data_IF_492290590811
#
_entry.id   IF_492290590811
#
_cell.length_a   1.000
_cell.length_b   1.000
_cell.length_c   1.000
_cell.angle_alpha   90.00
_cell.angle_beta   90.00
_cell.angle_gamma   90.00
#
_symmetry.space_group_name_H-M   'P 1'
#
loop_
_entity.id
_entity.type
_entity.pdbx_description
1 polymer ?
#
# COMPACT_ATOMS: atom_id res chain seq x y z
N UNK A 1 -25.31 -15.15 -5.98
CA UNK A 1 -24.78 -13.68 -5.25
C UNK A 1 -25.72 -14.11 -3.68
N UNK A 2 -27.33 -13.52 -3.54
CA UNK A 2 -27.57 -13.97 -2.88
C UNK A 2 -27.33 -14.57 -1.83
N UNK A 3 -27.47 -15.99 -1.84
CA UNK A 3 -26.92 -17.21 -1.01
C UNK A 3 -25.87 -16.85 -0.14
N UNK A 4 -24.53 -16.08 -0.93
CA UNK A 4 -23.64 -16.40 -0.54
C UNK A 4 -23.10 -15.30 0.81
N UNK A 5 -24.00 -13.78 0.04
CA UNK A 5 -24.20 -12.88 1.31
C UNK A 5 -24.86 -13.04 2.72
N UNK A 6 -25.88 -14.00 1.91
CA UNK A 6 -26.54 -14.68 3.30
C UNK A 6 -25.61 -15.60 4.25
N UNK A 7 -24.79 -16.36 3.93
CA UNK A 7 -23.57 -16.96 4.52
C UNK A 7 -22.55 -16.24 5.22
N UNK A 8 -21.94 -14.91 4.91
CA UNK A 8 -21.41 -13.82 5.27
C UNK A 8 -21.84 -13.04 6.47
N UNK A 9 -23.03 -12.54 6.04
CA UNK A 9 -23.64 -12.28 7.13
C UNK A 9 -24.19 -12.84 8.63
N UNK A 10 -24.30 -14.53 8.35
CA UNK A 10 -24.35 -14.99 9.55
C UNK A 10 -23.40 -15.04 9.65
N UNK A 11 -22.15 -15.17 9.57
CA UNK A 11 -21.00 -15.63 9.78
C UNK A 11 -20.51 -14.59 11.06
N UNK A 12 -20.63 -13.43 10.25
CA UNK A 12 -20.35 -12.12 10.84
C UNK A 12 -21.51 -11.44 12.36
N UNK A 13 -22.67 -12.13 12.19
CA UNK A 13 -23.73 -12.10 13.44
C UNK A 13 -22.87 -13.13 14.44
N UNK A 14 -22.56 -14.16 13.77
CA UNK A 14 -21.60 -15.23 14.70
C UNK A 14 -20.65 -14.32 15.84
N UNK A 15 -19.79 -13.71 15.35
CA UNK A 15 -19.12 -12.82 15.95
C UNK A 15 -19.27 -11.75 16.69
N UNK A 16 -21.01 -11.65 16.95
CA UNK A 16 -21.43 -9.83 17.69
C UNK A 16 -21.62 -8.86 16.81
N UNK A 17 -22.10 -8.66 15.58
CA UNK A 17 -21.92 -8.02 15.06
C UNK A 17 -23.37 -7.85 14.63
N UNK A 18 -24.01 -6.73 15.26
CA UNK A 18 -25.80 -6.50 14.77
C UNK A 18 -25.91 -6.55 13.27
N UNK A 19 -27.39 -6.75 13.20
CA UNK A 19 -27.78 -6.34 11.91
C UNK A 19 -27.68 -5.75 10.96
N UNK A 20 -27.63 -4.21 11.67
CA UNK A 20 -27.91 -2.88 11.48
C UNK A 20 -26.22 -2.49 11.15
N UNK A 21 -25.50 -2.99 11.95
CA UNK A 21 -23.78 -2.96 11.62
C UNK A 21 -23.33 -3.34 10.21
N UNK A 22 -24.02 -4.61 9.83
CA UNK A 22 -23.65 -5.77 8.68
C UNK A 22 -24.02 -5.10 8.05
N UNK A 23 -25.36 -4.14 7.77
CA UNK A 23 -26.26 -3.70 6.64
C UNK A 23 -25.45 -2.39 6.07
N UNK A 24 -25.22 -1.56 6.88
CA UNK A 24 -24.55 -0.51 6.86
C UNK A 24 -23.27 -0.49 5.83
N UNK A 25 -21.79 -1.62 6.56
CA UNK A 25 -20.69 -1.97 6.65
C UNK A 25 -20.25 -3.07 5.22
N UNK A 26 -21.01 -3.80 5.17
CA UNK A 26 -21.11 -4.85 4.10
C UNK A 26 -21.37 -4.51 2.46
N UNK A 27 -20.15 -4.38 1.94
CA UNK A 27 -20.39 -4.02 0.11
C UNK A 27 -19.64 -4.94 -0.33
N UNK A 28 -20.52 -5.40 -1.29
CA UNK A 28 -19.89 -6.78 -1.70
C UNK A 28 -19.44 -8.20 -1.16
N UNK A 29 -18.28 -8.46 -1.09
CA UNK A 29 -17.45 -9.45 -0.57
C UNK A 29 -16.89 -8.85 0.95
N UNK A 30 -17.04 -7.85 1.24
CA UNK A 30 -16.25 -6.83 2.11
C UNK A 30 -17.02 -6.04 3.20
N UNK A 31 -16.72 -6.72 4.26
CA UNK A 31 -17.23 -5.91 5.52
C UNK A 31 -16.16 -5.31 6.37
N UNK A 32 -16.68 -4.31 6.57
CA UNK A 32 -15.51 -2.85 7.66
C UNK A 32 -16.21 -2.37 8.88
N UNK A 33 -15.51 -2.90 9.61
CA UNK A 33 -16.07 -2.42 11.19
C UNK A 33 -15.26 -1.30 11.67
N UNK A 34 -15.89 -0.59 12.05
CA UNK A 34 -15.79 1.15 12.15
C UNK A 34 -16.16 1.09 13.63
N UNK A 35 -15.22 1.47 14.82
CA UNK A 35 -15.38 1.78 15.83
C UNK A 35 -14.69 3.21 16.52
N UNK A 36 -15.74 4.34 16.64
CA UNK A 36 -15.35 5.70 17.08
C UNK A 36 -14.66 5.38 18.33
N UNK A 37 -13.52 5.78 18.77
CA UNK A 37 -12.96 6.05 19.85
C UNK A 37 -13.03 7.24 20.41
N UNK A 38 -14.31 7.39 21.48
CA UNK A 38 -14.93 8.72 22.14
C UNK A 38 -13.15 9.02 22.85
N UNK A 39 -12.44 10.51 22.29
CA UNK A 39 -11.63 11.41 22.76
C UNK A 39 -12.21 11.40 24.55
N UNK A 40 -11.50 11.34 25.76
CA UNK A 40 -12.13 11.73 26.71
C UNK A 40 -12.09 12.81 27.88
N UNK A 41 -11.79 13.60 26.47
CA UNK A 41 -11.74 15.12 26.49
C UNK A 41 -12.62 15.58 25.19
N UNK A 42 -13.85 16.76 25.11
CA UNK A 42 -15.12 16.63 24.56
C UNK A 42 -14.45 18.09 23.36
N UNK A 43 -13.08 18.38 23.61
CA UNK A 43 -12.45 19.66 22.88
C UNK A 43 -11.48 18.59 21.53
N UNK A 44 -11.95 17.73 21.68
CA UNK A 44 -10.88 16.87 20.41
C UNK A 44 -11.62 16.70 18.81
N UNK A 45 -11.07 17.12 18.34
CA UNK A 45 -11.59 16.64 16.96
C UNK A 45 -11.35 16.04 15.86
N UNK A 46 -10.16 14.69 16.78
CA UNK A 46 -9.98 13.57 16.04
C UNK A 46 -10.58 12.53 16.47
N UNK A 47 -11.43 12.12 15.66
CA UNK A 47 -11.98 11.04 15.67
C UNK A 47 -10.75 9.81 15.33
N UNK A 48 -10.13 8.59 16.49
CA UNK A 48 -9.77 7.74 16.63
C UNK A 48 -10.54 7.02 16.43
N UNK A 49 -10.46 6.27 14.50
CA UNK A 49 -11.73 5.30 14.48
C UNK A 49 -10.99 3.91 14.39
N UNK A 50 -11.18 2.98 15.02
CA UNK A 50 -10.05 1.57 14.93
C UNK A 50 -11.25 1.19 13.47
N UNK A 51 -10.45 0.54 12.48
CA UNK A 51 -11.26 -0.37 11.55
C UNK A 51 -10.35 -1.56 11.27
N UNK A 52 -11.63 -2.47 10.99
CA UNK A 52 -11.32 -4.05 11.12
C UNK A 52 -12.03 -4.60 9.66
N UNK A 53 -11.09 -4.74 8.68
CA UNK A 53 -12.06 -5.43 7.26
C UNK A 53 -11.76 -6.95 7.56
N UNK A 54 -13.28 -7.33 7.17
CA UNK A 54 -13.25 -9.06 7.16
C UNK A 54 -13.91 -8.86 5.32
N UNK A 55 -13.10 -10.31 4.52
CA UNK A 55 -13.24 -9.92 3.56
C UNK A 55 -13.62 -11.85 3.13
N UNK A 56 -14.49 -12.00 2.79
CA UNK A 56 -15.16 -13.42 1.82
C UNK A 56 -14.50 -13.37 0.98
N UNK A 57 -14.00 -14.83 0.99
CA UNK A 57 -12.84 -15.63 -0.06
C UNK A 57 -13.53 -16.52 -0.91
N UNK A 58 -14.18 -16.89 -1.54
CA UNK A 58 -14.90 -18.01 -2.45
C UNK A 58 -13.65 -19.30 -2.69
N UNK A 59 -13.88 -20.73 -2.47
CA UNK A 59 -13.62 -21.44 -2.50
C UNK A 59 -12.75 -21.49 -3.91
N UNK A 60 -13.25 -21.46 -4.86
CA UNK A 60 -13.44 -22.04 -6.60
C UNK A 60 -12.05 -21.49 -6.37
N UNK A 61 -11.50 -19.84 -6.09
CA UNK A 61 -10.45 -19.66 -6.42
C UNK A 61 -9.57 -18.75 -5.16
N UNK A 62 -9.38 -19.17 -4.22
CA UNK A 62 -9.20 -18.72 -2.77
C UNK A 62 -7.99 -18.39 -2.92
N UNK A 63 -6.60 -18.97 -3.30
CA UNK A 63 -5.69 -18.56 -3.17
C UNK A 63 -4.99 -17.07 -4.04
N UNK A 64 -6.04 -17.23 -5.30
CA UNK A 64 -5.61 -15.90 -6.54
C UNK A 64 -6.13 -15.53 -5.58
N UNK A 65 -7.86 -15.04 -5.04
CA UNK A 65 -8.21 -13.99 -4.83
C UNK A 65 -7.42 -13.51 -4.00
N UNK A 66 -7.21 -14.42 -2.74
CA UNK A 66 -6.73 -14.12 -1.20
C UNK A 66 -5.24 -13.07 -2.00
N UNK A 67 -4.81 -14.07 -2.59
CA UNK A 67 -3.50 -12.78 -3.58
C UNK A 67 -3.68 -11.48 -3.72
N UNK A 68 -4.95 -11.54 -5.07
CA UNK A 68 -5.18 -10.16 -5.60
C UNK A 68 -5.79 -9.00 -4.42
N UNK A 69 -6.41 -9.56 -3.18
CA UNK A 69 -7.15 -8.79 -2.20
C UNK A 69 -5.52 -8.00 -1.35
N UNK A 70 -5.08 -9.54 -0.96
CA UNK A 70 -4.00 -8.63 0.13
C UNK A 70 -2.61 -7.87 -0.99
N UNK A 71 -2.38 -8.30 -1.55
CA UNK A 71 -1.82 -7.26 -3.43
C UNK A 71 -2.46 -5.99 -3.33
N UNK A 72 -3.66 -5.90 -3.64
CA UNK A 72 -4.64 -4.46 -3.07
C UNK A 72 -4.40 -3.91 -1.80
N UNK A 73 -4.56 -4.41 -0.50
CA UNK A 73 -4.20 -3.82 0.63
C UNK A 73 -2.97 -3.85 0.75
N UNK A 74 -1.83 -4.30 0.96
CA UNK A 74 -0.58 -4.21 0.82
C UNK A 74 0.17 -2.77 -0.02
N UNK A 75 -0.37 -2.73 -1.48
CA UNK A 75 -0.39 -1.34 -1.76
C UNK A 75 -0.70 0.07 -1.37
N UNK A 76 -1.93 -0.11 -0.51
CA UNK A 76 -2.97 0.78 -0.13
C UNK A 76 -1.73 1.36 1.05
N UNK A 77 -1.48 0.16 2.51
CA UNK A 77 -0.59 0.48 2.99
C UNK A 77 -0.92 1.27 4.28
N UNK A 78 -2.52 1.09 4.51
CA UNK A 78 -3.22 1.40 5.43
C UNK A 78 -3.14 0.60 6.62
N UNK A 79 -3.49 -0.93 6.02
CA UNK A 79 -3.99 -1.66 7.31
C UNK A 79 -2.85 -2.71 7.41
N UNK A 80 -2.85 -2.94 9.48
CA UNK A 80 -1.94 -3.18 9.50
C UNK A 80 -2.38 -5.40 9.26
N UNK A 81 -3.33 -5.41 9.45
CA UNK A 81 -4.01 -6.85 9.16
C UNK A 81 -5.41 -6.63 8.69
N UNK A 82 -5.86 -7.95 7.85
CA UNK A 82 -7.31 -8.23 7.55
C UNK A 82 -7.40 -9.35 7.76
N UNK A 83 -8.75 -9.61 7.94
CA UNK A 83 -9.54 -11.38 7.73
C UNK A 83 -10.08 -11.81 6.59
N UNK A 84 -9.63 -12.55 6.15
CA UNK A 84 -10.03 -13.47 5.09
C UNK A 84 -10.50 -14.69 5.25
N UNK A 85 -11.88 -14.70 5.02
CA UNK A 85 -12.79 -16.17 5.29
C UNK A 85 -13.36 -16.83 4.03
N UNK A 86 -13.18 -18.07 4.27
CA UNK A 86 -13.32 -18.84 3.15
C UNK A 86 -14.53 -19.57 3.76
N UNK A 87 -14.79 -20.78 3.24
CA UNK A 87 -16.13 -21.75 3.21
C UNK A 87 -15.73 -22.43 4.56
N UNK A 88 -14.46 -22.46 4.82
CA UNK A 88 -14.06 -23.58 6.31
C UNK A 88 -12.82 -23.08 7.08
N UNK A 89 -12.01 -21.86 6.46
CA UNK A 89 -11.09 -21.63 7.47
C UNK A 89 -10.97 -20.44 7.20
N UNK A 90 -11.07 -19.68 8.34
CA UNK A 90 -10.45 -18.28 8.22
C UNK A 90 -9.21 -17.77 9.08
N UNK A 91 -8.18 -16.95 7.65
CA UNK A 91 -7.08 -16.39 7.88
C UNK A 91 -7.42 -15.10 8.78
N UNK A 92 -6.12 -14.99 10.08
CA UNK A 92 -5.90 -13.32 10.26
C UNK A 92 -4.76 -12.83 9.34
N UNK A 93 -4.63 -12.18 8.06
CA UNK A 93 -3.92 -12.06 7.31
C UNK A 93 -2.66 -10.65 7.78
N UNK A 94 -1.25 -10.47 8.07
CA UNK A 94 -0.57 -9.34 7.73
C UNK A 94 -0.50 -8.75 6.79
N UNK A 95 -1.05 -7.64 6.43
CA UNK A 95 -1.04 -6.70 5.19
C UNK A 95 0.23 -5.52 4.84
N UNK A 96 1.10 -5.98 6.32
CA UNK A 96 2.20 -5.25 6.02
C UNK A 96 3.39 -6.19 5.17
N UNK A 97 2.91 -7.39 4.91
CA UNK A 97 4.19 -8.28 4.45
C UNK A 97 3.61 -8.73 3.01
N UNK A 98 4.74 -7.72 2.11
CA UNK A 98 4.55 -8.26 0.41
C UNK A 98 4.01 -9.90 0.11
N UNK A 99 2.90 -10.00 -0.01
CA UNK A 99 2.10 -11.22 -0.55
C UNK A 99 3.22 -12.04 -1.93
N UNK A 100 3.08 -13.46 -1.63
CA UNK A 100 3.71 -13.82 -2.60
C UNK A 100 2.84 -15.05 -3.28
N UNK A 101 2.77 -14.98 -4.96
CA UNK A 101 1.66 -15.51 -5.43
C UNK A 101 2.03 -17.00 -5.58
N UNK A 102 3.04 -17.18 -5.43
CA UNK A 102 3.60 -18.71 -5.08
C UNK A 102 2.64 -19.45 -4.05
N UNK A 103 2.29 -19.11 -3.18
CA UNK A 103 2.57 -19.34 -1.51
C UNK A 103 1.36 -18.04 -0.79
N UNK A 104 0.49 -17.49 -1.40
CA UNK A 104 -0.50 -16.41 -0.83
C UNK A 104 -1.29 -16.76 0.68
N UNK A 105 -1.20 -18.05 0.93
CA UNK A 105 -0.67 -18.33 2.38
C UNK A 105 -0.02 -19.20 2.61
N UNK A 106 0.86 -18.22 3.79
CA UNK A 106 2.04 -18.47 4.43
C UNK A 106 2.28 -18.62 5.77
N UNK A 107 3.00 -18.85 6.55
CA UNK A 107 3.66 -18.84 8.03
C UNK A 107 4.30 -17.02 8.19
N UNK A 108 4.74 -16.49 6.92
CA UNK A 108 5.18 -15.43 7.40
C UNK A 108 4.18 -14.25 6.95
N UNK A 109 3.00 -14.72 6.42
CA UNK A 109 1.92 -13.25 6.14
C UNK A 109 0.86 -14.18 7.06
N UNK A 110 0.58 -14.87 7.19
CA UNK A 110 -0.53 -15.60 8.18
C UNK A 110 -0.75 -15.62 9.84
N UNK A 111 -0.83 -14.89 10.57
CA UNK A 111 -0.66 -14.90 11.96
C UNK A 111 -1.09 -15.57 12.55
N UNK A 112 -2.62 -16.44 12.17
CA UNK A 112 -3.52 -17.05 12.89
C UNK A 112 -4.30 -17.49 11.88
N UNK A 113 -4.98 -19.05 11.50
CA UNK A 113 -5.87 -19.67 11.24
C UNK A 113 -6.60 -20.30 12.13
N UNK A 114 -8.21 -20.54 11.60
CA UNK A 114 -8.91 -20.90 12.72
C UNK A 114 -9.81 -21.97 11.30
N UNK A 115 -10.14 -22.76 11.96
CA UNK A 115 -10.85 -23.74 11.17
C UNK A 115 -12.57 -23.72 11.17
N UNK A 116 -12.87 -22.00 10.83
CA UNK A 116 -13.57 -22.09 10.90
C UNK A 116 -14.11 -20.89 9.53
N UNK A 117 -15.63 -20.81 9.06
CA UNK A 117 -15.61 -20.41 7.94
C UNK A 117 -17.33 -20.12 7.59
N UNK A 118 -17.33 -19.69 6.20
CA UNK A 118 -19.40 -19.62 6.35
C UNK A 118 -19.83 -20.44 6.24
N UNK A 119 -19.47 -21.77 6.16
CA UNK A 119 -20.25 -23.18 5.50
C UNK A 119 -19.71 -24.07 6.85
N UNK A 120 -18.92 -22.87 8.10
CA UNK A 120 -19.01 -24.67 9.20
C UNK A 120 -20.11 -25.17 9.89
N UNK A 121 -20.96 -26.11 9.17
CA UNK A 121 -22.12 -26.86 10.35
C UNK A 121 -21.33 -27.12 11.49
N UNK A 122 -22.07 -27.07 12.70
CA UNK A 122 -22.06 -28.14 13.81
C UNK A 122 -21.20 -27.83 14.94
N UNK A 123 -19.80 -27.27 14.60
CA UNK A 123 -18.60 -26.48 14.92
C UNK A 123 -18.37 -27.21 16.89
N UNK A 124 -17.67 -27.80 17.12
CA UNK A 124 -17.37 -27.94 18.67
C UNK A 124 -17.70 -26.23 18.99
N UNK A 125 -18.08 -26.04 20.74
CA UNK A 125 -18.47 -24.64 20.70
C UNK A 125 -17.29 -23.99 20.93
N UNK A 126 -16.28 -25.21 21.23
CA UNK A 126 -14.60 -24.31 21.60
C UNK A 126 -13.89 -23.27 20.63
N UNK A 127 -13.93 -24.08 18.93
CA UNK A 127 -13.75 -23.33 17.99
C UNK A 127 -13.84 -22.02 17.59
N UNK A 128 -15.30 -22.14 17.97
CA UNK A 128 -16.51 -20.68 17.56
C UNK A 128 -16.35 -20.00 18.80
N UNK A 129 -15.81 -20.05 20.00
CA UNK A 129 -15.50 -19.33 21.17
C UNK A 129 -14.07 -18.81 20.84
N UNK A 130 -13.40 -19.29 20.69
CA UNK A 130 -11.75 -19.41 20.34
C UNK A 130 -11.83 -17.97 19.27
N UNK A 131 -12.84 -18.36 17.62
CA UNK A 131 -12.29 -17.04 17.10
C UNK A 131 -13.27 -16.10 17.19
N UNK A 132 -14.59 -16.16 18.29
CA UNK A 132 -15.09 -14.95 18.80
C UNK A 132 -13.91 -14.29 19.54
N UNK A 133 -13.61 -15.00 20.68
CA UNK A 133 -12.07 -14.17 21.54
C UNK A 133 -10.91 -13.63 20.65
N UNK A 134 -10.65 -14.04 19.54
CA UNK A 134 -9.58 -13.29 18.76
C UNK A 134 -9.96 -12.47 18.16
N UNK A 135 -11.05 -12.54 16.82
CA UNK A 135 -11.67 -11.94 15.91
C UNK A 135 -13.06 -11.17 16.03
N UNK A 136 -13.63 -10.88 17.33
CA UNK A 136 -14.78 -10.97 17.15
C UNK A 136 -15.18 -9.19 17.77
N UNK A 137 -16.51 -8.80 17.65
CA UNK A 137 -17.03 -7.62 18.16
C UNK A 137 -16.20 -7.11 19.20
N UNK A 138 -16.53 -7.93 20.12
CA UNK A 138 -16.05 -7.85 21.67
C UNK A 138 -14.47 -7.17 21.99
N UNK A 139 -13.74 -8.09 21.75
CA UNK A 139 -12.25 -8.37 21.56
C UNK A 139 -11.90 -7.51 20.34
N UNK A 140 -12.44 -6.95 19.60
CA UNK A 140 -11.53 -5.16 19.13
C UNK A 140 -11.83 -3.99 19.74
N UNK A 141 -13.98 -4.40 20.33
CA UNK A 141 -13.90 -3.14 20.96
C UNK A 141 -13.22 -2.90 22.27
N UNK A 142 -12.75 -4.21 22.76
CA UNK A 142 -11.87 -4.51 24.03
C UNK A 142 -10.48 -4.13 23.77
N UNK A 143 -10.24 -3.75 22.13
CA UNK A 143 -8.39 -3.74 22.07
C UNK A 143 -7.69 -5.12 22.21
N UNK A 144 -8.30 -6.01 22.82
CA UNK A 144 -7.56 -7.46 22.64
C UNK A 144 -7.16 -7.86 21.13
N UNK A 145 -8.03 -7.63 20.96
CA UNK A 145 -7.88 -8.17 18.95
C UNK A 145 -6.26 -7.49 18.78
N UNK A 146 -6.12 -6.14 18.68
CA UNK A 146 -4.79 -5.40 18.73
C UNK A 146 -3.35 -5.60 19.58
N UNK A 147 -3.86 -5.90 21.08
CA UNK A 147 -2.74 -6.64 21.88
C UNK A 147 -2.52 -7.97 20.97
N UNK A 148 -3.67 -8.87 20.50
CA UNK A 148 -2.63 -10.05 20.30
C UNK A 148 -2.69 -9.98 18.58
N UNK A 149 -2.55 -9.07 18.00
CA UNK A 149 -2.32 -9.10 16.68
C UNK A 149 -0.14 -8.82 16.94
N UNK A 150 -0.36 -7.74 17.73
CA UNK A 150 1.03 -7.01 18.28
C UNK A 150 2.03 -8.23 19.01
N UNK A 151 1.41 -9.34 19.83
CA UNK A 151 1.77 -10.22 19.78
C UNK A 151 2.38 -11.74 19.05
N UNK A 152 1.77 -11.76 18.02
CA UNK A 152 1.64 -12.87 16.75
C UNK A 152 2.30 -12.31 16.09
N UNK A 153 2.47 -11.19 15.95
CA UNK A 153 3.74 -10.52 14.73
C UNK A 153 4.92 -10.03 14.93
N UNK A 154 5.12 -10.11 16.29
CA UNK A 154 6.60 -10.01 16.41
C UNK A 154 7.88 -10.42 15.58
N UNK A 155 7.64 -11.65 15.54
CA UNK A 155 8.70 -12.19 14.90
C UNK A 155 8.57 -12.02 13.41
N UNK A 156 7.74 -11.44 12.51
CA UNK A 156 6.90 -11.41 11.23
C UNK A 156 8.05 -10.67 10.60
N UNK A 157 8.94 -10.81 9.80
CA UNK A 157 9.27 -9.69 9.31
C UNK A 157 8.89 -8.68 8.11
N UNK A 158 8.60 -7.78 8.33
CA UNK A 158 7.44 -6.90 7.62
C UNK A 158 8.52 -6.45 6.34
N UNK A 159 7.83 -6.15 5.05
CA UNK A 159 8.42 -5.88 3.82
C UNK A 159 7.42 -4.98 3.21
N UNK A 160 6.95 -3.75 4.11
CA UNK A 160 5.61 -2.57 3.88
C UNK A 160 6.10 -2.14 2.35
N UNK A 161 5.40 -1.84 1.38
CA UNK A 161 5.60 -1.47 0.04
C UNK A 161 6.24 -0.36 -0.38
N UNK A 162 6.43 1.00 0.40
CA UNK A 162 7.45 1.94 -0.02
C UNK A 162 9.16 1.11 0.39
N UNK A 163 8.92 0.43 1.81
CA UNK A 163 10.02 0.00 1.98
C UNK A 163 11.03 -1.27 1.15
N UNK A 164 10.00 -2.00 0.68
CA UNK A 164 10.43 -2.71 -0.73
C UNK A 164 10.62 -2.03 -1.88
N UNK A 165 9.57 -1.07 -1.94
CA UNK A 165 10.12 -0.51 -3.08
C UNK A 165 11.46 0.51 -3.16
N UNK A 166 11.51 0.85 -2.55
CA UNK A 166 13.02 1.94 -2.02
C UNK A 166 14.22 0.82 -2.14
N UNK A 167 14.26 -0.54 -1.58
CA UNK A 167 15.30 -1.33 -1.47
C UNK A 167 15.77 -2.17 -3.01
N UNK A 168 14.18 -2.11 -3.39
CA UNK A 168 14.66 -2.38 -4.96
C UNK A 168 15.28 -1.21 -5.90
N UNK A 169 14.56 -0.24 -5.47
CA UNK A 169 15.15 1.47 -6.57
C UNK A 169 16.81 1.54 -5.83
N UNK A 170 17.02 1.15 -4.88
CA UNK A 170 18.52 1.50 -4.63
C UNK A 170 19.22 -0.01 -4.96
N UNK A 171 19.02 -0.94 -5.38
CA UNK A 171 19.33 -2.05 -6.16
C UNK A 171 19.19 -1.64 -7.48
N UNK A 172 18.36 -1.08 -8.25
CA UNK A 172 18.39 -0.63 -9.68
C UNK A 172 19.49 0.55 -9.63
N UNK A 173 19.39 1.21 -8.84
CA UNK A 173 20.38 2.47 -8.91
C UNK A 173 22.11 1.97 -8.94
N UNK A 174 22.02 1.28 -8.35
CA UNK A 174 23.83 0.24 -7.71
C UNK A 174 24.02 -0.41 -8.98
N UNK A 175 22.96 -0.69 -9.66
CA UNK A 175 23.37 -1.65 -11.02
C UNK A 175 23.36 -1.00 -12.06
N UNK A 176 22.51 0.65 -12.21
CA UNK A 176 23.25 1.02 -13.26
C UNK A 176 24.82 2.12 -13.45
N UNK A 177 24.65 2.54 -11.88
CA UNK A 177 26.28 3.20 -11.65
C UNK A 177 26.87 2.66 -11.64
N UNK A 178 26.90 1.17 -12.36
CA UNK A 178 28.93 0.08 -12.51
C UNK A 178 28.23 0.46 -13.96
N UNK A 179 27.33 0.83 -14.58
CA UNK A 179 27.31 0.70 -16.12
C UNK A 179 28.35 2.06 -16.16
N UNK A 180 27.94 3.10 -15.83
CA UNK A 180 28.51 4.20 -15.86
C UNK A 180 28.27 5.63 -14.46
N UNK A 181 29.50 5.81 -13.88
CA UNK A 181 29.33 6.72 -13.25
C UNK A 181 28.70 7.94 -13.28
N UNK A 182 27.57 7.77 -13.89
CA UNK A 182 26.54 9.15 -13.79
C UNK A 182 25.38 9.55 -13.30
N UNK A 183 25.36 9.68 -11.34
CA UNK A 183 24.65 9.59 -10.85
C UNK A 183 23.11 10.75 -10.45
N UNK A 184 23.54 11.54 -11.20
CA UNK A 184 22.30 13.04 -11.66
C UNK A 184 21.48 11.95 -12.79
N UNK A 185 21.82 11.61 -13.80
CA UNK A 185 21.44 10.98 -14.99
C UNK A 185 20.62 9.94 -14.68
N UNK A 186 21.37 9.06 -13.64
CA UNK A 186 20.34 7.56 -13.59
C UNK A 186 19.60 7.96 -12.49
N UNK A 187 19.28 8.95 -11.46
CA UNK A 187 18.50 9.33 -10.67
C UNK A 187 16.85 10.02 -11.46
N UNK A 188 17.93 10.47 -12.10
CA UNK A 188 16.88 11.57 -12.98
C UNK A 188 15.95 10.08 -14.02
N UNK A 189 16.77 9.12 -14.59
CA UNK A 189 16.09 8.36 -15.65
C UNK A 189 15.30 7.60 -14.61
N UNK A 190 15.22 6.64 -13.40
CA UNK A 190 14.56 6.24 -12.69
C UNK A 190 12.90 7.15 -12.71
N UNK A 191 13.64 8.27 -11.61
CA UNK A 191 12.33 9.46 -11.47
C UNK A 191 11.09 8.94 -12.37
N UNK A 192 11.77 9.79 -13.69
CA UNK A 192 10.83 9.97 -14.89
C UNK A 192 10.09 8.19 -14.97
N UNK A 193 10.93 7.15 -15.25
CA UNK A 193 10.43 5.72 -15.15
C UNK A 193 9.55 5.59 -14.08
N UNK A 194 9.51 6.20 -13.57
CA UNK A 194 8.00 5.78 -12.06
C UNK A 194 7.53 7.06 -12.10
N UNK A 195 7.73 7.95 -12.60
CA UNK A 195 6.07 9.05 -12.95
C UNK A 195 5.56 8.41 -14.41
N UNK A 196 6.34 7.89 -15.20
CA UNK A 196 5.45 7.31 -16.51
C UNK A 196 4.59 6.11 -15.70
N UNK A 197 5.06 4.86 -15.03
CA UNK A 197 4.68 4.08 -14.31
C UNK A 197 3.16 4.44 -13.55
N UNK A 198 3.19 5.32 -12.99
CA UNK A 198 2.55 6.51 -11.76
C UNK A 198 1.50 7.33 -12.76
N UNK A 199 1.29 7.18 -13.96
CA UNK A 199 0.64 7.83 -14.91
C UNK A 199 -0.12 6.42 -15.81
N UNK A 200 0.48 5.45 -16.01
CA UNK A 200 -0.14 3.99 -16.37
C UNK A 200 -1.05 3.87 -15.40
N UNK A 201 -0.26 3.41 -14.37
CA UNK A 201 -1.25 2.87 -13.34
C UNK A 201 -2.88 3.73 -12.94
N UNK A 202 -2.45 5.51 -13.30
CA UNK A 202 -3.93 6.10 -13.31
C UNK A 202 -4.91 5.85 -14.21
N UNK A 203 -4.22 4.88 -15.55
CA UNK A 203 -5.33 5.20 -16.72
C UNK A 203 -4.79 6.35 -17.57
N UNK A 204 -3.92 7.31 -17.43
CA UNK A 204 -3.53 8.32 -17.86
C UNK A 204 -3.00 7.54 -19.54
N UNK A 205 -2.35 6.59 -19.70
CA UNK A 205 -1.52 5.71 -20.35
C UNK A 205 -2.38 4.24 -20.66
N UNK A 206 -2.17 3.57 -21.41
CA UNK A 206 -2.33 1.92 -21.48
C UNK A 206 -1.64 1.41 -20.90
N UNK A 207 -1.88 0.42 -20.09
CA UNK A 207 -1.16 -0.63 -19.55
C UNK A 207 -0.18 -1.10 -20.47
N UNK A 208 0.52 -1.34 -19.91
CA UNK A 208 2.25 -2.28 -19.90
C UNK A 208 2.92 -0.52 -20.90
N UNK A 209 2.31 0.60 -21.27
CA UNK A 209 3.46 1.99 -21.79
C UNK A 209 4.48 1.70 -21.65
N UNK A 210 5.14 1.85 -20.37
CA UNK A 210 6.50 1.89 -20.37
C UNK A 210 7.63 0.73 -20.80
N UNK A 211 6.86 -0.47 -20.37
CA UNK A 211 7.65 -1.90 -20.37
C UNK A 211 7.78 -1.81 -21.87
N UNK A 212 6.80 -1.58 -22.38
CA UNK A 212 6.62 -1.74 -23.94
C UNK A 212 7.93 -0.79 -24.70
N UNK A 213 7.83 0.59 -24.43
CA UNK A 213 8.82 1.48 -24.85
C UNK A 213 10.71 0.89 -24.18
N UNK A 214 10.64 0.43 -22.80
CA UNK A 214 11.83 -0.10 -22.41
C UNK A 214 12.21 -1.35 -22.85
N UNK A 215 10.57 -2.63 -23.26
CA UNK A 215 11.46 -3.75 -24.58
C UNK A 215 12.13 -3.19 -25.63
N UNK A 216 11.67 -2.23 -25.96
CA UNK A 216 12.71 -1.62 -27.55
C UNK A 216 14.09 -1.61 -27.80
N UNK A 217 14.56 -1.26 -26.83
CA UNK A 217 15.83 -1.25 -26.67
C UNK A 217 16.42 0.49 -27.02
N UNK A 218 15.37 0.56 -27.31
CA UNK A 218 15.54 2.31 -27.83
C UNK A 218 15.81 3.21 -27.46
N UNK A 219 16.98 3.99 -27.39
CA UNK A 219 17.05 5.29 -26.21
C UNK A 219 16.55 6.56 -26.34
N UNK A 220 15.87 6.39 -27.72
CA UNK A 220 15.78 7.69 -28.93
C UNK A 220 13.84 7.99 -28.63
N UNK A 221 13.43 6.11 -28.15
CA UNK A 221 11.70 6.28 -28.05
C UNK A 221 11.51 6.80 -26.35
N UNK A 222 12.48 6.42 -25.86
CA UNK A 222 12.24 6.90 -24.03
C UNK A 222 12.58 7.93 -24.25
N UNK A 223 13.49 9.17 -24.48
CA UNK A 223 13.48 10.27 -24.68
C UNK A 223 12.64 11.35 -25.07
N UNK A 224 12.08 10.51 -26.59
CA UNK A 224 10.70 11.05 -26.93
C UNK A 224 9.71 11.17 -26.12
N UNK A 225 8.91 10.15 -25.39
CA UNK A 225 8.39 9.74 -24.18
C UNK A 225 8.80 10.50 -23.27
N UNK A 226 9.60 10.78 -22.84
CA UNK A 226 10.19 11.85 -21.62
C UNK A 226 9.61 13.48 -22.27
N UNK A 227 9.94 13.39 -23.65
CA UNK A 227 9.82 15.30 -24.03
C UNK A 227 7.85 15.01 -23.96
N UNK A 228 7.32 13.93 -24.67
CA UNK A 228 5.87 14.01 -24.53
C UNK A 228 5.37 14.92 -23.57
N UNK A 229 5.71 13.58 -22.35
CA UNK A 229 5.53 14.23 -20.82
C UNK A 229 5.27 15.54 -20.48
N UNK A 230 6.51 15.72 -20.74
CA UNK A 230 6.96 17.32 -20.48
C UNK A 230 6.23 18.27 -20.57
N UNK A 231 5.16 17.84 -21.74
CA UNK A 231 3.71 19.05 -22.19
C UNK A 231 2.84 18.82 -21.29
N UNK A 232 2.32 18.01 -20.30
CA UNK A 232 1.74 17.63 -19.59
C UNK A 232 1.61 18.08 -18.08
N UNK A 233 2.85 18.25 -17.97
CA UNK A 233 3.68 18.56 -15.99
C UNK A 233 4.45 19.06 -16.09
N UNK A 234 4.88 20.25 -16.61
CA UNK A 234 5.99 21.18 -16.86
C UNK A 234 6.86 20.56 -15.74
N UNK A 235 6.75 20.85 -14.14
CA UNK A 235 7.34 21.08 -13.02
C UNK A 235 8.89 19.77 -13.17
N UNK A 236 8.16 18.48 -13.26
CA UNK A 236 9.04 17.67 -13.07
C UNK A 236 10.11 17.06 -14.51
N UNK A 237 9.41 18.07 -15.36
CA UNK A 237 10.57 17.88 -16.53
C UNK A 237 11.01 19.74 -16.85
N UNK A 238 11.06 20.27 -16.01
CA UNK A 238 11.33 21.22 -16.57
C UNK A 238 13.21 22.21 -16.70
N UNK A 239 13.76 21.43 -15.74
CA UNK A 239 15.55 21.87 -15.75
C UNK A 239 16.40 20.80 -16.34
N UNK A 240 16.31 19.84 -16.73
CA UNK A 240 17.11 18.80 -16.93
C UNK A 240 16.83 18.40 -18.56
N UNK A 241 17.42 18.24 -19.54
CA UNK A 241 17.48 17.55 -20.84
C UNK A 241 17.51 16.26 -20.57
N UNK A 242 17.11 15.39 -20.93
CA UNK A 242 18.11 13.81 -21.42
C UNK A 242 18.46 14.54 -22.98
N UNK A 243 19.87 14.37 -22.83
CA UNK A 243 20.38 13.71 -24.58
C UNK A 243 20.43 12.66 -24.83
N UNK A 244 19.95 12.14 -25.88
CA UNK A 244 19.97 10.34 -26.10
C UNK A 244 21.36 9.25 -25.55
N UNK A 245 22.41 10.51 -25.57
CA UNK A 245 23.74 10.00 -25.49
C UNK A 245 23.86 9.65 -23.68
N UNK A 246 23.18 10.08 -23.15
CA UNK A 246 23.22 10.29 -21.60
C UNK A 246 22.53 8.58 -21.34
N UNK A 247 21.90 8.21 -22.19
CA UNK A 247 20.61 7.09 -21.79
C UNK A 247 21.81 5.82 -22.54
N UNK A 248 22.84 5.09 -21.62
CA UNK A 248 23.12 4.09 -22.12
C UNK A 248 22.52 2.58 -22.18
N UNK A 249 22.15 2.14 -23.45
CA UNK A 249 21.45 0.72 -23.70
C UNK A 249 21.31 -0.14 -23.03
N UNK A 250 22.00 -0.57 -22.03
CA UNK A 250 22.43 -1.70 -20.77
C UNK A 250 21.60 -1.19 -19.75
N UNK A 251 21.25 0.48 -19.52
CA UNK A 251 20.16 0.58 -18.49
C UNK A 251 18.64 0.40 -18.96
N UNK A 252 18.27 0.22 -20.20
CA UNK A 252 17.06 -0.02 -20.39
C UNK A 252 16.62 -1.27 -20.33
N UNK A 253 17.57 -2.29 -20.70
CA UNK A 253 17.43 -3.58 -20.42
C UNK A 253 17.18 -4.00 -18.94
N UNK A 254 18.25 -3.09 -17.92
CA UNK A 254 18.01 -2.93 -16.13
C UNK A 254 16.94 -2.41 -16.11
N UNK A 255 16.44 -1.22 -16.63
CA UNK A 255 14.72 -0.88 -16.69
C UNK A 255 13.54 -1.62 -16.34
N UNK A 256 13.54 -2.28 -18.08
CA UNK A 256 12.82 -3.20 -18.44
C UNK A 256 12.78 -4.42 -17.30
N UNK A 257 13.58 -5.20 -16.82
CA UNK A 257 13.76 -6.17 -15.74
C UNK A 257 13.11 -5.52 -14.20
N UNK A 258 13.76 -4.50 -14.09
CA UNK A 258 12.86 -4.05 -12.99
C UNK A 258 11.25 -3.97 -12.79
N UNK A 259 10.52 -3.45 -14.07
CA UNK A 259 9.09 -2.80 -14.40
C UNK A 259 8.55 -4.17 -14.64
N UNK A 260 9.43 -5.02 -15.03
CA UNK A 260 8.67 -6.31 -15.37
C UNK A 260 8.97 -8.14 -14.23
N UNK A 261 9.57 -7.43 -12.92
CA UNK A 261 10.15 -8.46 -12.01
C UNK A 261 9.39 -8.06 -10.64
N UNK A 262 8.90 -9.20 -10.23
CA UNK A 262 7.99 -9.02 -9.09
C UNK A 262 8.89 -8.46 -8.26
N UNK A 263 10.53 -8.89 -7.73
CA UNK A 263 11.39 -8.61 -6.79
C UNK A 263 12.57 -8.50 -7.70
N UNK A 264 13.30 -7.76 -8.12
CA UNK A 264 14.39 -7.08 -8.63
C UNK A 264 15.50 -7.46 -8.11
N UNK A 265 15.88 -7.48 -6.64
CA UNK A 265 16.91 -7.92 -6.03
C UNK A 265 17.21 -9.32 -6.30
N UNK A 266 15.81 -10.30 -5.79
CA UNK A 266 16.29 -11.83 -5.87
C UNK A 266 15.89 -11.63 -7.72
N UNK A 267 15.52 -11.34 -8.62
CA UNK A 267 15.46 -11.92 -9.47
C UNK A 267 14.17 -12.65 -10.07
N UNK A 268 13.24 -12.55 -9.16
CA UNK A 268 11.61 -13.45 -9.28
C UNK A 268 11.19 -12.35 -10.17
N UNK A 269 10.77 -12.90 -11.25
CA UNK A 269 10.33 -12.33 -12.43
C UNK A 269 8.74 -12.95 -12.86
N UNK A 270 8.12 -12.30 -13.20
CA UNK A 270 6.64 -12.12 -13.65
C UNK A 270 6.04 -11.11 -12.70
N UNK A 271 5.03 -9.91 -13.25
CA UNK A 271 3.92 -9.13 -12.64
C UNK A 271 4.84 -8.06 -11.53
N UNK A 272 5.00 -6.87 -12.15
CA UNK A 272 5.40 -5.42 -10.99
C UNK A 272 4.47 -5.64 -10.22
N UNK A 273 4.93 -5.67 -8.81
CA UNK A 273 3.96 -5.69 -7.52
C UNK A 273 3.67 -4.59 -6.82
N UNK A 274 3.83 -3.31 -7.75
CA UNK A 274 3.70 -2.09 -7.02
C UNK A 274 2.56 -1.46 -7.68
N UNK A 275 1.24 -0.97 -7.03
CA UNK A 275 0.09 -0.54 -7.41
C UNK A 275 0.14 0.86 -7.76
N UNK A 276 0.66 2.18 -8.54
CA UNK A 276 0.55 3.29 -7.65
C UNK A 276 -0.84 4.06 -7.62
N UNK A 277 -1.46 3.53 -8.34
CA UNK A 277 -3.00 3.95 -8.31
C UNK A 277 -3.60 3.69 -6.70
N UNK A 278 -3.15 2.39 -6.37
CA UNK A 278 -3.28 2.29 -4.67
C UNK A 278 -2.58 3.11 -3.47
N UNK A 279 -1.05 2.78 -3.93
CA UNK A 279 -0.38 3.72 -3.16
C UNK A 279 -0.39 5.00 -2.61
N UNK A 280 -0.31 5.29 -1.64
CA UNK A 280 -0.93 6.83 -1.08
C UNK A 280 0.33 7.53 -1.98
N UNK A 281 -0.18 9.01 -2.04
CA UNK A 281 0.75 9.97 -2.79
C UNK A 281 1.86 10.53 -2.03
N UNK A 282 1.74 10.54 -0.84
CA UNK A 282 2.99 10.70 0.31
C UNK A 282 3.53 9.89 0.44
N UNK A 283 3.08 8.10 0.38
CA UNK A 283 4.27 7.30 0.14
C UNK A 283 5.00 7.21 -1.02
N UNK A 284 4.66 7.74 -2.01
CA UNK A 284 5.42 7.91 -2.87
C UNK A 284 6.61 8.97 -2.97
N UNK A 285 6.01 9.94 -2.54
CA UNK A 285 6.96 11.03 -1.98
C UNK A 285 8.37 10.71 -1.09
N UNK A 286 8.11 9.83 -0.31
CA UNK A 286 8.55 9.67 0.58
C UNK A 286 9.91 8.43 -0.18
N UNK A 287 9.41 7.51 -0.53
CA UNK A 287 10.37 6.52 -1.56
C UNK A 287 11.86 7.39 -2.65
N UNK A 288 10.40 8.65 -2.96
CA UNK A 288 11.80 9.30 -4.29
C UNK A 288 12.87 10.26 -3.24
N UNK A 289 12.25 11.14 -1.89
CA UNK A 289 13.02 11.89 -1.50
C UNK A 289 14.30 10.76 -0.60
N UNK A 290 13.55 9.86 0.30
CA UNK A 290 14.56 8.43 1.20
C UNK A 290 15.58 7.61 -0.20
N UNK A 291 15.35 7.64 -1.70
CA UNK A 291 15.96 7.26 -2.78
C UNK A 291 17.24 8.25 -2.76
N UNK A 292 16.83 9.85 -3.23
CA UNK A 292 17.69 11.43 -3.35
C UNK A 292 18.57 10.97 -2.51
N UNK A 293 18.27 10.96 -1.34
CA UNK A 293 19.12 11.29 0.11
C UNK A 293 20.65 10.17 0.43
N UNK A 294 19.44 8.90 0.24
CA UNK A 294 21.02 7.99 0.09
C UNK A 294 21.92 7.88 -1.13
N UNK A 295 21.35 8.75 -1.74
CA UNK A 295 22.35 8.99 -3.24
C UNK A 295 23.38 10.37 -2.81
N UNK A 296 22.67 11.24 -2.62
CA UNK A 296 23.70 12.31 -1.52
C UNK A 296 24.09 11.47 -0.60
N UNK A 297 25.56 11.21 -0.08
CA UNK A 297 26.13 11.08 0.69
C UNK A 297 26.79 11.93 1.63
N UNK A 298 25.99 12.13 2.83
CA UNK A 298 26.29 13.07 3.70
C UNK A 298 24.89 14.25 3.45
N UNK A 299 24.31 14.07 4.78
CA UNK A 299 23.79 15.39 5.21
C UNK A 299 22.73 14.82 6.62
N UNK A 300 22.89 15.84 7.87
CA UNK A 300 21.85 15.38 9.02
C UNK A 300 21.04 16.16 8.42
N UNK A 301 19.51 15.73 9.17
CA UNK A 301 18.17 16.42 8.73
C UNK A 301 17.16 16.19 8.44
N UNK A 302 17.76 15.08 7.26
CA UNK A 302 15.92 14.96 6.49
C UNK A 302 15.56 13.35 7.49
N UNK A 303 14.32 13.96 8.45
CA UNK A 303 13.60 13.27 8.84
C UNK A 303 11.85 13.05 8.14
N UNK A 304 11.74 11.67 7.64
CA UNK A 304 10.26 12.19 6.80
C UNK A 304 9.60 11.97 9.01
N UNK A 305 8.70 12.89 8.26
CA UNK A 305 7.01 13.24 9.54
C UNK A 305 5.95 11.58 9.34
N UNK A 306 5.60 10.65 9.73
CA UNK A 306 4.91 9.65 9.83
C UNK A 306 3.80 10.09 9.38
N UNK A 307 3.18 9.50 9.11
CA UNK A 307 1.75 9.53 8.14
C UNK A 307 0.77 9.99 9.24
N UNK A 308 1.09 9.34 10.57
CA UNK A 308 -0.22 9.69 11.38
C UNK A 308 -0.01 10.51 12.40
N UNK A 309 1.91 11.47 12.21
CA UNK A 309 2.07 12.76 13.27
C UNK A 309 1.61 13.91 12.36
N UNK A 310 1.75 13.51 11.12
CA UNK A 310 0.83 14.31 9.67
C UNK A 310 -0.84 14.92 10.11
N UNK A 311 -1.15 13.79 9.83
CA UNK A 311 -2.44 14.04 10.44
C UNK A 311 -2.78 14.31 11.77
N UNK A 312 -1.94 13.99 12.84
CA UNK A 312 -1.91 14.40 14.18
C UNK A 312 -2.12 16.18 13.95
N UNK A 313 -1.51 16.23 13.47
CA UNK A 313 -1.02 17.49 13.37
C UNK A 313 -1.88 18.99 12.64
N UNK A 314 -2.38 18.17 11.01
CA UNK A 314 -3.74 18.56 10.95
C UNK A 314 -5.08 18.73 11.69
N UNK A 315 -5.53 17.82 12.33
CA UNK A 315 -6.62 18.19 12.87
C UNK A 315 -6.61 18.55 14.47
N UNK A 316 -5.19 19.54 14.75
CA UNK A 316 -5.18 20.07 15.77
C UNK A 316 -4.76 21.73 15.42
N UNK A 317 -4.52 21.86 13.87
CA UNK A 317 -4.39 23.21 13.25
C UNK A 317 -4.63 23.23 12.12
N UNK A 318 -5.21 22.80 11.00
CA UNK A 318 -6.16 23.15 9.86
C UNK A 318 -7.50 22.43 10.12
N UNK A 319 -8.01 21.60 10.38
CA UNK A 319 -9.36 21.17 10.32
C UNK A 319 -10.33 21.73 11.09
N UNK A 320 -9.59 22.34 12.76
CA UNK A 320 -10.70 23.14 13.28
C UNK A 320 -11.13 24.58 12.69
N UNK A 321 -9.91 25.31 12.06
CA UNK A 321 -9.98 26.46 11.28
C UNK A 321 -10.98 26.17 10.23
N UNK A 322 -11.03 25.02 9.41
CA UNK A 322 -12.26 24.51 8.21
C UNK A 322 -13.71 24.63 8.79
N UNK A 323 -14.13 24.37 9.86
CA UNK A 323 -14.90 24.55 10.50
C UNK A 323 -15.57 25.97 10.38
N UNK A 324 -14.80 27.08 10.56
CA UNK A 324 -15.38 28.43 10.78
C UNK A 324 -14.77 29.04 9.25
N UNK A 325 -13.96 28.90 8.53
CA UNK A 325 -13.85 29.30 6.77
C UNK A 325 -13.38 28.46 6.04
N UNK A 326 -13.75 28.30 5.34
CA UNK A 326 -13.79 27.12 3.84
C UNK A 326 -12.68 27.50 3.03
N UNK A 327 -12.25 28.53 3.14
CA UNK A 327 -10.49 28.89 2.32
C UNK A 327 -9.12 29.69 3.35
N UNK A 328 -8.78 28.57 3.26
CA UNK A 328 -7.56 28.19 4.19
C UNK A 328 -6.20 28.15 3.34
N UNK A 329 -5.37 28.93 3.62
CA UNK A 329 -4.12 29.14 3.11
C UNK A 329 -2.61 28.46 4.01
N UNK A 330 -2.36 27.51 3.95
CA UNK A 330 -1.44 26.56 4.63
C UNK A 330 -0.09 26.86 3.84
N UNK A 331 0.91 27.27 5.23
CA UNK A 331 2.09 27.51 4.52
C UNK A 331 3.12 26.64 5.51
N UNK A 332 4.17 26.28 4.87
CA UNK A 332 4.73 25.15 5.32
C UNK A 332 6.53 24.84 5.07
N UNK A 333 7.02 26.15 6.00
CA UNK A 333 8.36 26.75 5.57
C UNK A 333 9.24 25.85 5.20
N UNK A 334 8.92 24.48 5.74
CA UNK A 334 10.01 23.65 5.65
C UNK A 334 9.31 22.21 4.99
N UNK A 335 8.64 22.42 4.16
CA UNK A 335 7.76 21.35 3.38
C UNK A 335 8.42 19.73 2.96
N UNK A 336 9.53 19.97 2.25
CA UNK A 336 10.57 18.89 2.07
C UNK A 336 10.01 17.87 0.65
N UNK A 337 9.57 17.09 1.06
CA UNK A 337 8.57 15.80 0.20
C UNK A 337 7.01 16.77 0.07
N UNK A 338 6.90 17.07 0.86
CA UNK A 338 5.24 18.11 0.60
C UNK A 338 4.28 17.28 1.32
N UNK A 339 4.67 16.20 2.03
CA UNK A 339 3.68 15.25 2.86
C UNK A 339 2.87 16.10 3.09
N UNK A 340 2.76 17.37 4.12
CA UNK A 340 1.68 18.45 5.29
C UNK A 340 1.10 18.50 4.24
N UNK A 341 1.61 19.28 2.92
CA UNK A 341 0.60 20.18 2.56
C UNK A 341 -0.14 19.34 1.11
N UNK A 342 -0.05 18.10 1.03
CA UNK A 342 -0.60 17.26 0.31
C UNK A 342 -1.73 16.58 1.10
N UNK A 343 -1.66 16.26 2.34
CA UNK A 343 -2.58 15.65 3.37
C UNK A 343 -3.35 16.74 4.15
N UNK A 344 -2.98 18.12 3.67
CA UNK A 344 -3.60 19.41 3.84
C UNK A 344 -4.46 19.79 2.91
N UNK A 345 -4.63 19.15 1.52
CA UNK A 345 -5.45 19.81 0.22
C UNK A 345 -7.01 18.61 0.91
#
# INVERSE_FOLDING_TARGET
MEQFQGKFKNFLFQLGFTPEEIKTSLSGDMFVYRKQLRPEHQDQLYEHELCVKYIYISAEDLEQTLFEKHADIWNENNEHVFIAISEQITYLINAKVKPNPASPIHKNNTIESFAYGVNSEGFSPDELARLKDRLGKESIDSTYFFDFIIEKSKNQKTSEVDKDLLLNLIQLRNDLLKIRDAQETIHLLILRCLFIKYLEDRGIYEKDYLLNILKTGSSQELVDTFEQIKRINGDIFKYDEFSVSDINRAYLKKLERFFSSFDYRSGQGNLFPYKFDKIPIQLISHVYEAFLSNARRGNKGIYYTPTFVVKFMLAHTVQPKLQEKKELTVLDPACESGAFLVEAL
#
